data_IF_632996878817
#
_entry.id   IF_632996878817
#
_cell.length_a   1.000
_cell.length_b   1.000
_cell.length_c   1.000
_cell.angle_alpha   90.00
_cell.angle_beta   90.00
_cell.angle_gamma   90.00
#
_symmetry.space_group_name_H-M   'P 1'
#
loop_
_entity.id
_entity.type
_entity.pdbx_description
1 polymer ?
#
# COMPACT_ATOMS: atom_id res chain seq x y z
N UNK A 1 4.30 -17.64 25.35
CA UNK A 1 3.06 -17.97 24.13
C UNK A 1 3.22 -17.38 22.68
N UNK A 2 3.33 -18.80 22.04
CA UNK A 2 3.84 -17.98 20.47
C UNK A 2 1.90 -17.69 19.57
N UNK A 3 2.47 -16.48 19.14
CA UNK A 3 1.48 -15.49 18.51
C UNK A 3 0.77 -16.92 17.07
N UNK A 4 -0.56 -16.73 17.00
CA UNK A 4 -1.00 -17.41 15.80
C UNK A 4 -0.39 -17.21 14.67
N UNK A 5 -0.58 -17.57 13.33
CA UNK A 5 0.27 -17.15 12.15
C UNK A 5 -0.65 -16.12 11.08
N UNK A 6 -1.84 -16.00 11.83
CA UNK A 6 -2.52 -15.19 11.14
C UNK A 6 -2.08 -13.35 11.98
N UNK A 7 -2.58 -13.27 13.27
CA UNK A 7 -1.79 -12.57 14.51
C UNK A 7 -0.57 -12.07 13.92
N UNK A 8 0.37 -12.55 13.29
CA UNK A 8 2.10 -12.33 12.96
C UNK A 8 1.82 -11.54 11.68
N UNK A 9 0.82 -12.40 10.68
CA UNK A 9 0.61 -11.77 9.33
C UNK A 9 0.11 -10.26 9.65
N UNK A 10 -1.05 -9.92 10.67
CA UNK A 10 -1.79 -8.65 10.80
C UNK A 10 -1.00 -7.51 11.58
N UNK A 11 0.25 -8.08 12.30
CA UNK A 11 0.87 -7.16 12.81
C UNK A 11 2.05 -6.83 11.73
N UNK A 12 2.51 -7.51 11.06
CA UNK A 12 3.31 -7.26 9.73
C UNK A 12 2.66 -6.48 8.33
N UNK A 13 1.47 -6.68 8.77
CA UNK A 13 0.72 -5.91 7.48
C UNK A 13 0.84 -4.33 8.45
N UNK A 14 0.27 -4.32 9.84
CA UNK A 14 0.06 -2.73 10.62
C UNK A 14 1.29 -2.13 10.19
N UNK A 15 2.65 -2.74 10.42
CA UNK A 15 4.48 -2.26 10.41
C UNK A 15 4.25 -1.65 9.05
N UNK A 16 3.81 -2.11 8.32
CA UNK A 16 3.83 -1.74 6.21
C UNK A 16 2.76 -0.45 6.27
N UNK A 17 2.42 -0.80 6.74
CA UNK A 17 0.81 0.31 6.92
C UNK A 17 1.18 2.25 7.85
N UNK A 18 2.46 1.57 8.48
CA UNK A 18 3.02 2.59 9.26
C UNK A 18 3.97 3.04 8.73
N UNK A 19 4.52 2.20 7.93
CA UNK A 19 6.30 2.82 7.39
C UNK A 19 5.44 3.53 5.97
N UNK A 20 4.20 3.06 5.60
CA UNK A 20 3.57 3.86 4.23
C UNK A 20 2.59 5.05 4.82
N UNK A 21 2.21 5.21 6.05
CA UNK A 21 2.06 6.59 6.65
C UNK A 21 2.99 7.67 6.99
N UNK A 22 4.14 7.60 7.13
CA UNK A 22 5.43 7.96 7.08
C UNK A 22 6.08 8.23 5.85
N UNK A 23 5.50 7.75 4.48
CA UNK A 23 6.25 7.89 3.09
C UNK A 23 5.77 8.64 2.49
N UNK A 24 3.97 9.48 3.08
CA UNK A 24 3.68 10.17 2.20
C UNK A 24 4.59 11.72 2.29
N UNK A 25 4.83 12.23 3.77
CA UNK A 25 5.49 13.07 4.28
C UNK A 25 7.21 13.38 3.45
N UNK A 26 7.80 12.07 3.58
CA UNK A 26 9.10 12.10 2.44
C UNK A 26 8.95 11.89 1.24
N UNK A 27 8.18 11.85 0.22
CA UNK A 27 7.94 11.26 -0.64
C UNK A 27 7.45 13.45 -1.41
N UNK A 28 6.27 14.08 -0.70
CA UNK A 28 6.13 15.33 -0.71
C UNK A 28 7.54 16.22 -0.81
N UNK A 29 8.34 15.89 -0.27
CA UNK A 29 10.31 16.44 0.29
C UNK A 29 10.65 16.14 -0.50
N UNK A 30 10.56 14.81 -1.49
CA UNK A 30 11.85 14.34 -2.65
C UNK A 30 10.96 14.44 -4.36
N UNK A 31 9.55 15.17 -3.41
CA UNK A 31 8.76 15.86 -5.39
C UNK A 31 9.23 17.08 -5.72
N UNK A 32 10.05 18.04 -4.51
CA UNK A 32 10.40 19.71 -5.10
C UNK A 32 11.66 19.43 -5.84
N UNK A 33 12.48 17.58 -5.59
CA UNK A 33 13.91 18.14 -6.31
C UNK A 33 13.56 16.89 -7.62
N UNK A 34 12.91 15.93 -6.95
CA UNK A 34 12.91 14.59 -8.34
C UNK A 34 11.59 14.75 -9.16
N UNK A 35 11.70 14.30 -10.21
CA UNK A 35 10.30 13.99 -10.61
C UNK A 35 10.16 12.62 -10.48
N UNK A 36 8.58 12.72 -10.59
CA UNK A 36 7.85 11.21 -9.65
C UNK A 36 8.63 9.46 -10.19
N UNK A 37 8.89 9.64 -11.78
CA UNK A 37 9.60 8.03 -11.95
C UNK A 37 10.63 8.27 -11.42
N UNK A 38 11.23 9.41 -11.59
CA UNK A 38 12.73 9.27 -10.97
C UNK A 38 12.77 8.52 -9.82
N UNK A 39 11.80 9.58 -8.88
CA UNK A 39 11.73 9.19 -7.50
C UNK A 39 11.54 7.55 -7.19
N UNK A 40 10.67 7.35 -8.15
CA UNK A 40 10.20 5.80 -7.78
C UNK A 40 11.01 4.73 -8.15
N UNK A 41 12.08 5.34 -9.64
CA UNK A 41 13.08 4.18 -10.18
C UNK A 41 14.29 4.44 -8.47
N UNK A 42 14.63 5.51 -8.32
CA UNK A 42 15.47 5.31 -7.26
C UNK A 42 14.92 4.49 -5.86
N UNK A 43 14.11 4.97 -5.53
CA UNK A 43 13.09 4.11 -4.47
C UNK A 43 12.96 2.42 -4.43
N UNK A 44 12.49 2.05 -5.60
CA UNK A 44 12.33 0.45 -5.97
C UNK A 44 13.81 -0.14 -6.04
N UNK A 45 14.55 0.57 -6.86
CA UNK A 45 16.09 -0.28 -7.11
C UNK A 45 16.69 0.13 -6.23
N UNK A 46 16.72 1.05 -5.25
CA UNK A 46 17.53 0.76 -3.99
C UNK A 46 16.95 0.13 -3.20
N UNK A 47 15.82 -0.44 -2.90
CA UNK A 47 14.77 -1.47 -2.39
C UNK A 47 15.92 -3.00 -2.77
N UNK A 48 15.39 -3.12 -4.14
CA UNK A 48 15.82 -4.16 -4.70
C UNK A 48 17.40 -4.15 -4.08
N UNK A 49 18.43 -3.69 -4.68
CA UNK A 49 19.64 -4.18 -4.80
C UNK A 49 19.48 -4.22 -2.82
N UNK A 50 19.76 -3.72 -2.21
CA UNK A 50 19.81 -3.76 -0.42
C UNK A 50 19.39 -4.92 -0.61
N UNK A 51 18.03 -5.37 -0.65
CA UNK A 51 17.28 -6.79 -0.15
C UNK A 51 18.01 -8.05 -1.02
N UNK A 52 18.30 -8.01 -2.22
CA UNK A 52 18.97 -8.90 -2.55
C UNK A 52 20.43 -8.95 -2.35
N UNK A 53 21.28 -8.00 -1.94
CA UNK A 53 22.60 -7.95 -1.25
C UNK A 53 22.77 -8.95 -0.16
N UNK A 54 21.85 -8.34 0.86
CA UNK A 54 21.22 -8.79 2.00
C UNK A 54 20.65 -10.95 2.03
N UNK A 55 20.04 -10.93 0.69
CA UNK A 55 19.48 -12.39 0.45
C UNK A 55 19.94 -13.09 -0.43
N UNK A 56 21.50 -13.06 -1.11
CA UNK A 56 21.79 -13.44 -1.99
C UNK A 56 22.06 -14.30 -2.47
N UNK A 57 22.43 -15.64 -1.21
CA UNK A 57 21.69 -17.31 -1.43
C UNK A 57 20.38 -17.57 -1.66
N UNK A 58 19.80 -16.89 -1.16
CA UNK A 58 18.02 -17.19 -1.34
C UNK A 58 17.73 -16.57 -2.60
N UNK A 59 17.66 -15.85 -3.24
CA UNK A 59 17.07 -14.95 -3.99
C UNK A 59 17.84 -16.11 -5.36
N UNK A 60 19.29 -16.16 -5.18
CA UNK A 60 19.97 -17.44 -6.48
C UNK A 60 18.90 -18.63 -6.74
N UNK A 61 18.46 -18.72 -6.24
CA UNK A 61 17.52 -20.12 -6.35
C UNK A 61 16.25 -19.94 -6.77
N UNK A 62 15.93 -18.80 -7.37
CA UNK A 62 14.27 -18.25 -7.90
C UNK A 62 13.69 -19.23 -8.84
N UNK A 63 12.86 -19.92 -8.67
CA UNK A 63 12.26 -20.81 -10.09
C UNK A 63 11.28 -19.72 -10.98
N UNK A 64 10.95 -20.35 -12.07
CA UNK A 64 10.28 -19.62 -13.46
C UNK A 64 9.07 -19.20 -12.70
N UNK A 65 8.44 -20.22 -11.90
CA UNK A 65 6.66 -19.63 -11.34
C UNK A 65 7.50 -18.58 -10.15
N UNK A 66 7.84 -18.25 -9.58
CA UNK A 66 8.36 -17.22 -8.60
C UNK A 66 8.48 -15.85 -9.13
N UNK A 67 9.76 -16.11 -10.38
CA UNK A 67 9.89 -15.02 -11.48
C UNK A 67 9.06 -14.73 -12.23
N UNK A 68 7.48 -15.43 -12.65
CA UNK A 68 6.60 -14.77 -13.54
C UNK A 68 6.13 -14.17 -13.13
N UNK A 69 5.18 -14.60 -11.35
CA UNK A 69 4.58 -14.23 -10.37
C UNK A 69 5.08 -12.48 -10.13
N UNK A 70 6.10 -12.61 -9.79
CA UNK A 70 7.05 -10.75 -9.49
C UNK A 70 7.01 -10.38 -10.41
N UNK A 71 6.99 -10.52 -12.01
CA UNK A 71 6.80 -9.72 -12.76
C UNK A 71 5.27 -9.51 -13.07
N UNK A 72 4.48 -10.44 -12.38
CA UNK A 72 3.12 -9.54 -12.86
C UNK A 72 2.44 -8.60 -11.82
N UNK A 73 2.98 -9.01 -10.57
CA UNK A 73 2.67 -7.94 -9.31
C UNK A 73 3.59 -6.82 -9.69
N UNK A 74 5.06 -7.15 -9.78
CA UNK A 74 5.90 -5.54 -10.31
C UNK A 74 5.42 -4.76 -10.89
N UNK A 75 4.40 -5.08 -12.07
CA UNK A 75 4.04 -4.86 -13.25
C UNK A 75 2.38 -3.82 -12.40
N UNK A 76 2.07 -4.50 -11.87
CA UNK A 76 1.02 -3.96 -10.90
C UNK A 76 1.53 -2.93 -9.99
N UNK A 77 2.06 -2.66 -9.29
CA UNK A 77 2.95 -2.16 -8.89
C UNK A 77 3.35 -0.50 -9.72
N UNK A 78 3.72 -0.72 -10.76
CA UNK A 78 4.06 0.28 -11.55
C UNK A 78 2.86 1.08 -11.65
N UNK A 79 1.92 0.64 -12.35
CA UNK A 79 0.46 1.48 -11.99
C UNK A 79 0.09 2.04 -11.17
N UNK A 80 -0.02 1.39 -9.57
CA UNK A 80 0.04 1.89 -8.31
C UNK A 80 0.60 2.95 -7.94
N UNK A 81 2.21 3.14 -8.34
CA UNK A 81 2.92 4.13 -8.05
C UNK A 81 2.62 5.09 -8.97
N UNK A 82 2.72 4.62 -10.35
CA UNK A 82 2.28 6.07 -11.19
C UNK A 82 0.86 6.75 -10.74
N UNK A 83 0.15 6.35 -10.51
CA UNK A 83 -1.04 6.48 -10.17
C UNK A 83 -1.47 7.47 -8.72
N UNK A 84 -0.65 6.94 -7.65
CA UNK A 84 -0.12 7.00 -6.61
C UNK A 84 0.46 8.41 -6.88
N UNK A 85 1.63 8.78 -7.33
CA UNK A 85 2.76 9.76 -7.15
C UNK A 85 2.41 10.67 -7.94
N UNK A 86 2.04 10.63 -9.71
CA UNK A 86 1.20 11.47 -10.05
C UNK A 86 0.12 11.97 -9.71
N UNK A 87 -1.17 11.22 -9.09
CA UNK A 87 -2.05 11.46 -8.20
C UNK A 87 -2.02 13.07 -7.34
N UNK A 88 -0.64 12.81 -6.05
CA UNK A 88 -0.58 13.61 -5.45
C UNK A 88 0.01 14.80 -6.21
N UNK A 89 0.59 15.23 -7.40
CA UNK A 89 1.00 15.92 -8.25
C UNK A 89 0.32 16.58 -8.51
N UNK A 90 -0.75 16.16 -9.33
CA UNK A 90 -2.48 16.98 -9.65
C UNK A 90 -3.76 16.99 -9.05
N UNK A 91 -3.68 16.44 -7.61
CA UNK A 91 -4.80 16.21 -6.52
C UNK A 91 -4.28 17.13 -5.56
N UNK A 92 -5.14 17.53 -4.33
CA UNK A 92 -5.03 17.59 -2.86
C UNK A 92 -4.45 16.52 -2.28
N UNK A 93 -3.65 16.50 -1.18
CA UNK A 93 -3.07 15.49 -0.36
C UNK A 93 -4.32 14.67 0.16
N UNK A 94 -4.93 15.28 0.55
CA UNK A 94 -6.54 14.73 1.08
C UNK A 94 -7.60 13.73 0.57
N UNK A 95 -7.59 14.48 -1.14
CA UNK A 95 -8.38 14.04 -2.24
C UNK A 95 -7.67 12.17 -2.40
N UNK A 96 -6.18 12.58 -2.76
CA UNK A 96 -5.80 11.72 -2.69
C UNK A 96 -5.47 10.32 -1.92
N UNK A 97 -5.50 10.80 -0.55
CA UNK A 97 -5.13 9.68 0.48
C UNK A 97 -6.58 9.42 0.46
N UNK A 98 -8.09 9.72 0.22
CA UNK A 98 -9.14 9.11 0.16
C UNK A 98 -9.02 8.01 -0.80
N UNK A 99 -9.01 8.82 -1.95
CA UNK A 99 -9.15 8.18 -3.42
C UNK A 99 -8.44 6.82 -3.75
N UNK A 100 -7.11 7.33 -3.35
CA UNK A 100 -6.14 5.51 -2.97
C UNK A 100 -6.55 4.88 -1.94
N UNK A 101 -7.31 4.98 -0.88
CA UNK A 101 -7.65 4.45 0.14
C UNK A 101 -8.98 3.74 -0.35
N UNK A 102 -9.65 4.00 -1.35
CA UNK A 102 -10.59 3.15 -2.31
C UNK A 102 -10.08 1.48 -2.25
N UNK A 103 -8.89 1.17 -2.50
CA UNK A 103 -8.81 -0.07 -2.48
C UNK A 103 -9.07 -0.78 -1.40
N UNK A 104 -9.69 -0.43 -0.46
CA UNK A 104 -10.27 -1.64 0.31
C UNK A 104 -11.69 -1.66 -0.34
N UNK A 105 -12.36 -0.69 -0.74
CA UNK A 105 -13.59 -1.27 -1.26
C UNK A 105 -13.41 -2.03 -2.74
N UNK A 106 -12.01 -1.77 -3.44
CA UNK A 106 -12.31 -2.69 -5.06
C UNK A 106 -11.28 -3.96 -4.72
N UNK A 107 -10.57 -4.35 -3.87
CA UNK A 107 -9.93 -5.47 -3.76
C UNK A 107 -11.57 -6.66 -3.15
N UNK A 108 -12.49 -6.71 -2.46
CA UNK A 108 -13.02 -7.40 -2.37
C UNK A 108 -14.22 -7.16 -3.33
N UNK A 109 -14.57 -6.44 -3.83
CA UNK A 109 -15.50 -6.18 -5.40
C UNK A 109 -14.69 -7.36 -6.13
N UNK A 110 -13.08 -6.84 -6.79
CA UNK A 110 -12.63 -7.56 -7.95
C UNK A 110 -12.86 -9.04 -7.56
N UNK A 111 -12.19 -9.12 -6.36
CA UNK A 111 -12.73 -10.75 -5.74
C UNK A 111 -13.60 -11.65 -5.98
N UNK A 112 -14.98 -10.62 -5.65
CA UNK A 112 -16.17 -11.20 -6.18
C UNK A 112 -16.16 -11.61 -7.39
N UNK A 113 -15.70 -10.63 -8.44
CA UNK A 113 -16.03 -10.41 -9.86
C UNK A 113 -15.67 -11.24 -10.58
N UNK A 114 -13.75 -11.41 -10.10
CA UNK A 114 -12.60 -12.48 -11.01
C UNK A 114 -12.36 -13.73 -10.15
N UNK A 115 -12.52 -13.39 -9.49
CA UNK A 115 -12.08 -14.97 -8.09
C UNK A 115 -13.44 -15.37 -7.59
N UNK A 116 -14.26 -14.90 -7.92
CA UNK A 116 -15.72 -16.32 -7.61
C UNK A 116 -15.91 -15.92 -5.42
N UNK A 117 -15.19 -15.03 -5.82
CA UNK A 117 -14.97 -15.25 -3.67
C UNK A 117 -16.11 -14.63 -3.21
N UNK A 118 -16.85 -15.23 -2.40
CA UNK A 118 -18.41 -14.97 -1.66
C UNK A 118 -17.69 -13.73 -0.50
N UNK A 119 -18.32 -12.72 -0.37
CA UNK A 119 -17.98 -11.67 0.57
C UNK A 119 -18.59 -12.04 1.96
N UNK A 120 -18.22 -11.94 2.81
CA UNK A 120 -19.14 -12.22 4.54
C UNK A 120 -19.73 -10.69 4.56
N UNK A 121 -20.94 -10.89 4.99
CA UNK A 121 -21.17 -9.63 5.57
C UNK A 121 -20.98 -8.57 6.69
N UNK A 122 -19.50 -9.51 7.08
CA UNK A 122 -19.49 -8.88 8.37
C UNK A 122 -18.12 -7.99 7.61
N UNK A 123 -17.10 -8.46 6.45
CA UNK A 123 -16.45 -7.78 5.46
C UNK A 123 -17.00 -6.39 4.89
N UNK A 124 -18.43 -6.66 4.55
CA UNK A 124 -19.05 -5.55 4.02
C UNK A 124 -19.54 -4.16 4.75
N UNK A 125 -19.66 -4.43 5.95
CA UNK A 125 -19.73 -3.20 7.23
C UNK A 125 -18.06 -3.29 7.49
N UNK A 126 -17.28 -4.08 7.74
CA UNK A 126 -15.82 -3.54 7.63
C UNK A 126 -15.28 -2.15 6.77
N UNK A 127 -15.86 -3.00 5.35
CA UNK A 127 -15.40 -1.81 4.45
C UNK A 127 -16.12 -0.62 4.14
N UNK A 128 -17.44 -0.85 4.63
CA UNK A 128 -17.99 0.63 4.54
C UNK A 128 -17.67 1.36 5.80
N UNK A 129 -17.27 0.81 7.19
CA UNK A 129 -16.57 1.77 8.12
C UNK A 129 -15.30 2.23 7.86
N UNK A 130 -14.76 1.35 7.01
CA UNK A 130 -13.37 2.20 6.47
C UNK A 130 -13.89 3.38 5.63
N UNK A 131 -14.26 2.55 4.79
CA UNK A 131 -14.82 4.14 3.68
C UNK A 131 -15.43 5.16 4.10
N UNK A 132 -16.19 5.23 5.45
CA UNK A 132 -16.49 6.01 6.24
C UNK A 132 -15.66 6.90 7.02
N UNK A 133 -14.67 6.09 7.39
CA UNK A 133 -13.66 6.52 8.36
C UNK A 133 -12.77 7.57 7.33
N UNK A 134 -12.12 6.81 6.38
CA UNK A 134 -11.15 7.45 5.41
C UNK A 134 -11.83 8.92 4.90
N UNK A 135 -13.29 8.41 4.68
CA UNK A 135 -13.74 9.91 4.30
C UNK A 135 -13.69 11.28 5.32
N UNK A 136 -14.28 10.56 6.39
CA UNK A 136 -13.98 11.60 7.63
C UNK A 136 -12.81 11.94 8.26
N UNK A 137 -11.56 11.44 7.79
CA UNK A 137 -10.42 11.49 7.70
C UNK A 137 -9.40 12.34 6.89
N UNK A 138 -10.04 12.13 5.85
CA UNK A 138 -8.99 12.86 4.77
C UNK A 138 -10.03 13.93 3.62
N UNK A 139 -11.36 13.85 3.99
CA UNK A 139 -11.98 15.37 3.28
C UNK A 139 -12.25 16.21 3.98
N UNK A 140 -11.90 17.64 3.51
CA UNK A 140 -12.06 18.68 4.12
C UNK A 140 -13.79 18.88 3.24
N UNK A 141 -14.35 20.16 4.45
CA UNK A 141 -15.75 20.45 4.17
C UNK A 141 -16.12 20.77 2.73
N UNK A 142 -15.13 21.11 2.09
CA UNK A 142 -15.55 21.79 0.67
C UNK A 142 -14.78 20.47 -0.87
N UNK A 143 -16.41 19.86 -0.58
CA UNK A 143 -17.02 19.05 -1.60
C UNK A 143 -16.76 19.38 -2.96
N UNK A 144 -16.20 20.43 -3.22
CA UNK A 144 -16.44 21.40 -4.76
C UNK A 144 -15.60 20.87 -5.50
N UNK A 145 -16.09 20.13 -6.81
CA UNK A 145 -15.67 19.19 -7.71
C UNK A 145 -15.00 20.16 -8.98
N UNK A 146 -13.48 20.46 -8.42
CA UNK A 146 -12.90 21.03 -9.01
C UNK A 146 -12.28 20.37 -10.68
N UNK A 147 -12.52 20.57 -11.63
CA UNK A 147 -12.56 20.29 -12.81
C UNK A 147 -10.83 20.59 -13.02
N UNK A 148 -10.24 21.14 -12.66
CA UNK A 148 -8.68 21.59 -12.49
C UNK A 148 -8.26 19.99 -11.94
N UNK A 149 -8.67 19.38 -11.05
CA UNK A 149 -8.41 18.05 -10.56
C UNK A 149 -8.46 17.01 -11.08
N UNK A 150 -9.37 17.03 -11.96
CA UNK A 150 -9.71 15.39 -12.58
C UNK A 150 -9.12 14.63 -12.66
N UNK A 151 -7.72 14.92 -13.76
CA UNK A 151 -6.51 13.96 -13.68
C UNK A 151 -6.03 13.08 -12.54
N UNK A 152 -6.19 13.99 -11.27
CA UNK A 152 -5.17 13.35 -9.90
C UNK A 152 -5.97 12.81 -9.91
N UNK A 153 -7.62 13.03 -9.70
CA UNK A 153 -8.34 12.28 -9.27
C UNK A 153 -8.95 11.23 -9.88
N UNK A 154 -8.51 10.90 -11.28
CA UNK A 154 -8.47 9.65 -11.80
C UNK A 154 -7.18 8.42 -12.02
N UNK A 155 -6.37 9.52 -11.31
CA UNK A 155 -4.84 8.40 -11.20
C UNK A 155 -4.92 7.78 -9.82
N UNK A 156 -5.66 8.65 -8.77
CA UNK A 156 -5.44 8.54 -7.83
C UNK A 156 -6.62 7.19 -7.57
N UNK A 157 -7.76 6.90 -8.33
CA UNK A 157 -9.15 5.75 -8.65
C UNK A 157 -7.99 4.59 -9.50
N UNK A 158 -7.13 4.89 -10.40
CA UNK A 158 -6.48 3.77 -11.41
C UNK A 158 -5.28 3.16 -10.18
N UNK A 159 -5.05 4.20 -8.96
CA UNK A 159 -3.78 3.61 -8.07
C UNK A 159 -4.58 2.18 -7.30
N UNK A 160 -5.93 2.77 -6.82
CA UNK A 160 -6.62 1.95 -6.24
C UNK A 160 -7.08 0.97 -6.59
N UNK A 161 -7.54 0.59 -7.87
CA UNK A 161 -7.98 -1.08 -8.65
C UNK A 161 -6.33 -1.08 -9.02
N UNK A 162 -5.62 -0.75 -9.22
CA UNK A 162 -4.06 -1.17 -9.82
C UNK A 162 -4.07 -1.77 -8.29
N UNK A 163 -4.21 -1.62 -7.32
CA UNK A 163 -3.65 -1.88 -5.72
C UNK A 163 -4.45 -3.10 -5.32
N UNK A 164 -5.84 -3.21 -5.75
CA UNK A 164 -6.48 -4.19 -5.38
C UNK A 164 -6.25 -5.25 -6.47
N UNK A 165 -5.83 -5.26 -7.96
CA UNK A 165 -5.33 -5.87 -8.48
C UNK A 165 -3.78 -6.91 -7.96
N UNK A 166 -2.97 -6.27 -7.38
CA UNK A 166 -2.03 -6.39 -7.04
C UNK A 166 -2.22 -7.19 -5.78
N UNK A 167 -2.61 -6.81 -4.86
CA UNK A 167 -3.22 -7.61 -3.60
C UNK A 167 -3.90 -9.04 -4.04
N UNK A 168 -4.73 -9.43 -4.97
CA UNK A 168 -5.19 -10.26 -5.56
C UNK A 168 -4.13 -11.12 -6.42
N UNK A 169 -3.73 -10.65 -7.33
CA UNK A 169 -2.13 -11.49 -7.25
C UNK A 169 -1.34 -12.16 -7.04
N UNK A 170 -0.60 -11.22 -5.73
CA UNK A 170 0.04 -11.35 -4.03
C UNK A 170 -0.19 -12.70 -4.09
N UNK A 171 -1.89 -12.76 -3.15
CA UNK A 171 -2.63 -13.57 -2.84
C UNK A 171 -2.69 -15.00 -3.58
N UNK A 172 -2.76 -15.36 -4.74
CA UNK A 172 -3.06 -16.37 -5.53
C UNK A 172 -1.68 -16.63 -6.03
N UNK A 173 -0.43 -15.95 -5.99
CA UNK A 173 0.57 -16.22 -6.22
C UNK A 173 1.47 -16.83 -5.26
N UNK A 174 1.22 -16.98 -3.86
CA UNK A 174 1.57 -17.16 -2.25
C UNK A 174 0.73 -18.44 -1.78
N UNK A 175 -0.63 -18.50 -2.39
CA UNK A 175 -1.23 -19.66 -2.87
C UNK A 175 -0.61 -21.37 -2.65
N UNK A 176 0.15 -20.73 -4.00
CA UNK A 176 0.96 -21.65 -4.49
C UNK A 176 2.51 -22.21 -4.06
N UNK A 177 2.77 -23.39 -3.52
CA UNK A 177 3.89 -24.28 -3.07
C UNK A 177 4.72 -23.52 -3.83
N UNK A 178 4.74 -23.75 -4.59
CA UNK A 178 5.88 -23.49 -5.34
C UNK A 178 6.31 -22.14 -5.33
N UNK A 179 5.98 -21.12 -5.10
CA UNK A 179 6.11 -19.50 -4.93
C UNK A 179 6.90 -19.45 -3.35
N UNK A 180 8.05 -19.03 -3.34
CA UNK A 180 8.75 -18.37 -2.17
C UNK A 180 8.30 -16.58 -2.42
N UNK A 181 7.08 -17.06 -1.15
CA UNK A 181 6.72 -15.56 -0.48
C UNK A 181 7.53 -14.00 -0.73
N UNK A 182 9.13 -14.34 -0.09
CA UNK A 182 9.90 -13.76 0.00
C UNK A 182 10.89 -13.38 -1.09
N UNK A 183 11.43 -14.38 -2.10
CA UNK A 183 11.81 -14.15 -3.39
C UNK A 183 10.72 -13.09 -4.38
N UNK A 184 9.28 -13.07 -4.06
CA UNK A 184 8.33 -12.59 -4.91
C UNK A 184 8.62 -11.15 -4.29
N UNK A 185 8.47 -10.98 -2.98
CA UNK A 185 8.50 -9.87 -2.80
C UNK A 185 10.21 -8.83 -3.20
N UNK A 186 10.78 -9.53 -3.40
CA UNK A 186 12.20 -8.95 -3.34
C UNK A 186 12.38 -8.75 -5.19
N UNK A 187 12.06 -9.52 -5.68
CA UNK A 187 11.84 -9.31 -7.56
C UNK A 187 10.48 -8.82 -8.07
N UNK A 188 9.22 -8.33 -7.26
CA UNK A 188 8.74 -6.98 -7.40
C UNK A 188 9.18 -6.22 -7.57
N UNK A 189 9.86 -5.85 -6.34
CA UNK A 189 11.04 -4.58 -6.31
C UNK A 189 11.76 -4.35 -7.68
N UNK A 190 12.63 -5.16 -7.97
CA UNK A 190 13.37 -5.03 -8.99
C UNK A 190 12.79 -4.83 -10.41
N UNK A 191 11.81 -5.43 -10.86
CA UNK A 191 10.72 -4.95 -11.99
C UNK A 191 10.19 -3.91 -11.92
N UNK A 192 9.25 -3.37 -10.58
CA UNK A 192 8.91 -2.10 -10.59
C UNK A 192 9.86 -0.89 -10.84
N UNK A 193 11.02 -1.19 -10.25
CA UNK A 193 11.79 -0.61 -10.40
C UNK A 193 12.73 -0.39 -11.87
N UNK A 194 13.13 -1.11 -12.56
CA UNK A 194 13.33 -0.83 -13.81
C UNK A 194 12.03 -0.24 -14.73
N UNK A 195 11.30 -0.67 -14.81
CA UNK A 195 9.98 -0.42 -15.58
C UNK A 195 9.87 1.48 -14.68
N UNK A 196 9.84 1.89 -13.73
CA UNK A 196 9.93 3.48 -13.29
C UNK A 196 11.44 4.05 -13.84
N UNK A 197 12.41 2.94 -13.97
CA UNK A 197 13.58 3.87 -14.63
C UNK A 197 13.60 4.14 -16.23
N UNK A 198 12.76 2.79 -17.08
CA UNK A 198 12.86 3.33 -18.11
C UNK A 198 11.55 4.46 -18.52
N UNK A 199 10.77 4.42 -17.98
CA UNK A 199 9.88 5.84 -18.01
C UNK A 199 10.16 6.70 -17.39
N UNK A 200 11.45 6.74 -16.56
CA UNK A 200 11.93 8.38 -16.25
C UNK A 200 12.52 8.21 -17.49
N UNK A 201 13.65 7.85 -18.11
CA UNK A 201 14.34 7.75 -19.14
C UNK A 201 13.45 8.22 -20.55
N UNK A 202 12.43 7.94 -20.53
CA UNK A 202 11.26 8.01 -21.93
C UNK A 202 10.56 9.63 -21.52
N UNK A 203 10.03 10.02 -20.17
CA UNK A 203 9.44 10.90 -20.47
C UNK A 203 10.25 12.29 -19.25
N UNK A 204 11.46 11.91 -18.26
CA UNK A 204 11.60 12.81 -17.32
C UNK A 204 12.80 13.06 -17.70
N UNK A 205 14.07 13.73 -16.88
CA UNK A 205 15.48 13.76 -16.67
C UNK A 205 15.77 13.14 -15.61
N UNK A 206 16.26 11.99 -15.63
CA UNK A 206 16.56 11.28 -14.54
C UNK A 206 17.96 11.51 -13.80
N UNK A 207 18.01 12.10 -12.63
CA UNK A 207 18.85 12.27 -11.72
C UNK A 207 19.44 12.12 -10.76
N UNK A 208 20.35 11.99 -10.20
CA UNK A 208 20.24 11.63 -8.48
C UNK A 208 19.88 12.84 -7.55
N UNK A 209 19.31 12.89 -6.32
CA UNK A 209 19.07 13.59 -4.96
C UNK A 209 20.57 14.40 -5.31
N UNK A 210 19.91 16.01 -5.39
CA UNK A 210 21.03 17.06 -5.08
C UNK A 210 21.38 16.88 -3.87
N UNK A 211 20.23 17.33 -2.54
CA UNK A 211 20.50 17.27 -1.15
C UNK A 211 21.00 16.29 -0.25
N UNK A 212 21.40 16.11 0.85
CA UNK A 212 21.54 15.27 1.41
C UNK A 212 20.02 14.47 2.00
N UNK A 213 19.70 15.83 2.41
CA UNK A 213 18.42 15.73 3.31
C UNK A 213 16.92 14.71 2.20
N UNK A 214 17.15 15.09 1.04
CA UNK A 214 17.02 14.07 -0.11
C UNK A 214 17.14 13.08 -0.65
N UNK A 215 18.66 12.88 -0.12
CA UNK A 215 19.75 11.72 -0.13
C UNK A 215 19.00 10.37 1.08
N UNK A 216 18.97 11.35 2.37
CA UNK A 216 18.36 10.61 3.57
C UNK A 216 16.80 10.05 3.52
N UNK A 217 15.98 10.69 2.89
CA UNK A 217 14.41 10.48 2.26
C UNK A 217 14.24 9.15 1.67
N UNK A 218 15.26 9.40 0.60
CA UNK A 218 15.15 8.18 -0.74
C UNK A 218 15.45 7.14 -0.16
N UNK A 219 16.97 7.05 0.63
CA UNK A 219 17.49 6.09 1.27
C UNK A 219 16.30 5.32 2.49
N UNK A 220 15.38 6.24 3.72
CA UNK A 220 14.48 5.88 4.09
C UNK A 220 13.40 5.18 3.71
N UNK A 221 13.08 5.80 2.30
CA UNK A 221 11.58 5.22 1.18
C UNK A 221 12.29 3.81 0.42
N UNK A 222 13.59 3.96 0.33
CA UNK A 222 14.23 2.84 -0.54
C UNK A 222 14.21 1.21 0.28
N UNK A 223 14.43 1.47 2.14
CA UNK A 223 14.90 0.20 2.80
C UNK A 223 13.46 -0.05 3.50
N UNK A 224 12.58 1.23 4.53
CA UNK A 224 11.36 1.10 5.01
C UNK A 224 10.05 1.10 4.31
N UNK A 225 9.62 1.78 3.72
CA UNK A 225 9.07 2.09 2.85
C UNK A 225 8.43 1.29 1.77
N UNK A 226 9.82 0.95 1.09
CA UNK A 226 9.75 0.15 -0.05
C UNK A 226 10.02 -1.08 0.28
N UNK A 227 11.34 -1.21 0.33
CA UNK A 227 12.46 -2.96 0.92
C UNK A 227 11.07 -3.56 1.77
N UNK A 228 11.11 -3.09 3.20
CA UNK A 228 10.61 -4.19 4.42
C UNK A 228 8.94 -4.01 4.16
N UNK A 229 8.42 -2.97 3.28
CA UNK A 229 7.12 -3.19 3.20
C UNK A 229 6.94 -4.00 2.32
N UNK A 230 7.53 -4.51 1.06
CA UNK A 230 7.17 -5.11 0.08
C UNK A 230 7.74 -6.27 -0.04
N UNK A 231 8.44 -6.94 0.70
CA UNK A 231 8.74 -7.75 1.63
C UNK A 231 7.84 -9.00 2.30
N UNK A 232 7.56 -7.92 3.62
CA UNK A 232 6.87 -8.44 4.40
C UNK A 232 5.27 -8.46 3.90
N UNK A 233 4.59 -7.59 2.98
CA UNK A 233 3.40 -7.70 2.64
C UNK A 233 3.12 -9.73 2.07
N UNK A 234 3.63 -9.95 0.83
CA UNK A 234 3.46 -11.13 0.53
C UNK A 234 3.54 -12.51 1.73
N UNK A 235 4.90 -12.15 2.39
CA UNK A 235 5.09 -12.97 3.41
C UNK A 235 3.67 -13.17 4.67
N UNK A 236 3.15 -12.26 4.82
CA UNK A 236 1.56 -11.75 5.42
C UNK A 236 0.11 -12.26 4.78
N UNK A 237 0.71 -12.14 3.50
CA UNK A 237 -0.90 -12.70 2.64
C UNK A 237 -0.48 -14.26 2.71
N UNK A 238 0.54 -15.11 2.92
CA UNK A 238 0.41 -16.40 3.33
C UNK A 238 -0.64 -16.76 4.11
N UNK A 239 -0.71 -16.03 5.32
CA UNK A 239 -1.26 -16.08 6.24
C UNK A 239 -2.67 -15.90 6.54
N UNK A 240 -3.06 -14.54 5.53
CA UNK A 240 -4.89 -13.51 5.01
C UNK A 240 -4.94 -13.48 3.61
N UNK A 241 -6.13 -12.82 3.43
CA UNK A 241 -6.79 -12.96 2.30
C UNK A 241 -5.94 -11.35 1.58
N UNK A 242 -6.76 -10.98 0.78
CA UNK A 242 -6.41 -10.18 -0.22
C UNK A 242 -7.55 -9.03 0.48
N UNK A 243 -8.78 -8.84 0.56
CA UNK A 243 -9.13 -8.33 1.17
C UNK A 243 -9.23 -8.16 2.60
N UNK A 244 -9.02 -9.28 3.36
CA UNK A 244 -8.62 -8.79 5.35
C UNK A 244 -7.21 -7.29 4.89
N UNK A 245 -5.67 -7.79 4.18
CA UNK A 245 -4.92 -6.97 3.43
C UNK A 245 -5.46 -5.57 3.49
N UNK A 246 -6.38 -5.34 2.84
CA UNK A 246 -6.92 -4.21 2.12
C UNK A 246 -7.74 -3.39 3.16
N UNK A 247 -8.11 -4.12 4.11
CA UNK A 247 -8.62 -3.48 5.63
C UNK A 247 -7.67 -2.99 6.49
N UNK A 248 -6.33 -3.91 6.73
CA UNK A 248 -5.39 -3.20 7.13
C UNK A 248 -5.11 -2.02 6.79
N UNK A 249 -4.64 -1.89 5.30
CA UNK A 249 -3.92 -1.07 4.81
C UNK A 249 -4.92 0.29 4.71
N UNK A 250 -5.67 0.42 5.17
CA UNK A 250 -6.96 1.56 4.94
C UNK A 250 -6.69 2.56 6.63
N UNK A 251 -6.28 1.50 7.26
CA UNK A 251 -5.22 2.35 8.69
C UNK A 251 -3.91 3.46 8.07
N UNK A 252 -3.23 3.42 6.75
CA UNK A 252 -2.47 4.16 5.79
C UNK A 252 -2.78 5.41 6.36
N UNK A 253 -4.01 6.29 6.37
CA UNK A 253 -4.39 7.59 6.50
C UNK A 253 -4.64 7.91 7.98
N UNK A 254 -4.82 7.07 8.58
CA UNK A 254 -4.24 7.09 10.18
C UNK A 254 -2.96 7.52 10.52
N UNK A 255 -2.16 6.96 10.16
CA UNK A 255 -0.55 6.92 10.30
C UNK A 255 0.03 8.17 9.83
N UNK A 256 -0.25 8.31 8.76
CA UNK A 256 -0.32 9.50 7.48
C UNK A 256 -0.47 10.89 8.66
N UNK A 257 -1.86 10.66 9.19
CA UNK A 257 -2.24 12.08 9.56
C UNK A 257 -1.39 11.99 11.05
N UNK A 258 -0.92 10.85 11.70
CA UNK A 258 -0.47 11.18 12.99
C UNK A 258 1.10 12.03 12.72
N UNK A 259 1.49 10.91 11.52
CA UNK A 259 3.12 11.81 11.09
C UNK A 259 2.80 13.01 10.84
N UNK A 260 1.86 13.89 9.77
CA UNK A 260 1.92 14.94 9.52
C UNK A 260 1.21 16.37 10.91
N UNK A 261 0.66 15.57 12.05
CA UNK A 261 0.27 16.30 13.37
C UNK A 261 1.86 16.53 14.01
N UNK A 262 2.46 15.37 14.25
CA UNK A 262 3.92 15.20 14.68
C UNK A 262 5.02 16.33 13.71
N UNK A 263 4.79 16.14 12.58
CA UNK A 263 6.08 16.31 12.33
C UNK A 263 5.92 18.34 11.46
N UNK A 264 4.50 18.14 10.77
CA UNK A 264 3.91 19.20 9.84
C UNK A 264 3.64 19.83 11.17
N UNK A 265 3.27 19.95 12.10
CA UNK A 265 2.12 20.43 13.29
C UNK A 265 1.03 21.10 12.88
N UNK A 266 0.46 19.71 11.73
CA UNK A 266 -1.33 19.88 11.17
C UNK A 266 -2.03 19.62 12.72
N UNK A 267 -3.02 20.27 12.91
CA UNK A 267 -4.02 20.30 13.92
C UNK A 267 -5.17 19.89 13.28
N UNK A 268 -5.48 18.00 13.73
CA UNK A 268 -6.76 17.54 13.35
C UNK A 268 -7.63 17.77 13.79
N UNK A 269 -8.81 17.76 12.92
CA UNK A 269 -10.11 18.34 12.82
C UNK A 269 -10.65 17.29 14.12
N UNK A 270 -11.63 17.37 14.96
CA UNK A 270 -12.54 16.70 15.67
C UNK A 270 -12.97 15.33 14.71
N UNK A 271 -13.57 15.45 13.57
CA UNK A 271 -14.42 15.12 12.40
C UNK A 271 -13.12 14.12 12.11
N UNK A 272 -12.05 14.55 11.77
CA UNK A 272 -10.56 13.62 11.60
C UNK A 272 -10.48 12.54 13.08
N UNK A 273 -10.78 12.72 14.21
CA UNK A 273 -10.57 12.01 14.88
C UNK A 273 -11.31 11.09 14.98
N UNK A 274 -12.70 10.87 14.83
CA UNK A 274 -13.66 10.28 14.64
C UNK A 274 -13.57 9.05 13.41
N UNK A 275 -12.98 10.17 12.26
CA UNK A 275 -12.89 9.29 11.03
C UNK A 275 -11.51 8.26 11.61
N UNK A 276 -10.45 8.44 11.92
CA UNK A 276 -9.76 7.32 12.42
C UNK A 276 -10.08 6.35 13.55
N UNK A 277 -10.70 6.58 14.62
CA UNK A 277 -11.11 5.65 15.54
C UNK A 277 -12.10 4.98 14.69
N UNK A 278 -12.79 5.41 13.95
CA UNK A 278 -13.80 4.22 13.09
C UNK A 278 -13.20 3.10 12.46
N UNK A 279 -12.01 3.75 11.74
CA UNK A 279 -11.10 3.14 10.96
C UNK A 279 -10.59 1.76 11.75
N UNK A 280 -9.94 2.20 13.01
CA UNK A 280 -9.62 0.75 14.34
C UNK A 280 -10.25 0.54 14.71
N UNK A 281 -11.53 1.05 15.09
CA UNK A 281 -12.24 0.10 15.69
C UNK A 281 -13.08 -0.85 14.17
N UNK A 282 -13.10 -0.61 12.94
CA UNK A 282 -13.45 -1.50 11.90
C UNK A 282 -12.14 -2.44 11.86
N UNK A 283 -11.08 -2.53 12.34
CA UNK A 283 -9.95 -3.83 12.39
C UNK A 283 -10.27 -4.28 13.28
N UNK A 284 -10.95 -3.71 14.46
CA UNK A 284 -10.68 -4.77 15.75
C UNK A 284 -12.12 -5.56 15.67
N UNK A 285 -13.24 -4.95 14.92
CA UNK A 285 -14.36 -5.76 14.16
C UNK A 285 -13.79 -6.78 13.40
N UNK A 286 -12.87 -6.57 12.53
CA UNK A 286 -12.53 -7.98 11.61
C UNK A 286 -11.74 -8.85 12.16
N UNK A 287 -11.15 -8.53 13.21
CA UNK A 287 -10.89 -9.86 13.89
C UNK A 287 -11.37 -10.58 14.74
N UNK A 288 -12.53 -9.88 15.49
CA UNK A 288 -13.30 -10.68 16.34
C UNK A 288 -14.07 -11.78 15.44
N UNK A 289 -14.32 -12.91 16.10
CA UNK A 289 -14.99 -14.05 15.49
C UNK A 289 -15.90 -14.23 16.48
N UNK A 290 -17.17 -13.68 15.71
CA UNK A 290 -18.68 -13.95 16.70
C UNK A 290 -18.81 -14.74 16.47
N UNK A 291 -18.78 -15.97 16.09
CA UNK A 291 -19.17 -17.12 15.89
C UNK A 291 -18.99 -18.04 17.05
N UNK A 292 -17.52 -17.97 18.04
CA UNK A 292 -17.32 -18.45 18.93
C UNK A 292 -18.18 -17.84 19.93
N UNK A 293 -19.12 -16.79 20.03
CA UNK A 293 -20.39 -15.93 21.07
C UNK A 293 -21.59 -16.91 21.03
N UNK A 294 -21.89 -17.43 20.11
CA UNK A 294 -23.01 -18.62 19.40
C UNK A 294 -22.70 -19.47 20.51
N UNK A 295 -21.58 -20.05 21.01
CA UNK A 295 -21.63 -21.70 20.64
C UNK A 295 -21.61 -22.06 22.46
N UNK A 296 -21.67 -20.39 23.16
CA UNK A 296 -21.04 -20.81 24.53
C UNK A 296 -23.03 -20.73 25.58
N UNK A 297 -23.71 -20.87 24.33
CA UNK A 297 -25.31 -21.16 25.00
C UNK A 297 -26.25 -22.39 24.49
N UNK A 298 -25.31 -23.13 24.02
CA UNK A 298 -26.41 -24.32 23.84
C UNK A 298 -25.79 -25.56 24.68
#
# INVERSE_FOLDING_TARGET
MRLNKQTQADMMLVLVTLCWGVSYYLMDLCLIDMDPFTLNAHRFLGAFVIAALLSWKKIRTVNRTTLRYSVLVGIALVFVYMGATFGVKYTSLSKSGFLCGMTVVFTPLLGWIFLKQRQSKKLVLVVLMCLVGIALLTLKDDFSINTAHIKGDLLCLMCAVAYAIDLLLTEKAVAREEVDAYQLGVFQLGVTGVCNLLLAFLTEQPHLPTTPTVWGAVLFLSVFCTGVAFVLQPLAQRYTTASHTGVIFALEPVFAAFVAAIFANEILSVKSYFGAALMVASLFIMEIDFSSFGKSQK
#
